data_IF_507485637816
#
_entry.id   IF_507485637816
#
_cell.length_a   1.000
_cell.length_b   1.000
_cell.length_c   1.000
_cell.angle_alpha   90.00
_cell.angle_beta   90.00
_cell.angle_gamma   90.00
#
_symmetry.space_group_name_H-M   'P 1'
#
loop_
_entity.id
_entity.type
_entity.pdbx_description
1 polymer ?
#
# COMPACT_ATOMS: atom_id res chain seq x y z
N UNK A 1 32.83 7.55 3.68
CA UNK A 1 32.97 8.72 2.89
C UNK A 1 32.22 8.85 1.35
N UNK A 2 32.32 7.77 0.41
CA UNK A 2 32.08 7.87 -0.69
C UNK A 2 30.56 7.46 -0.73
N UNK A 3 30.04 6.63 0.15
CA UNK A 3 28.50 6.09 0.30
C UNK A 3 27.59 7.07 1.22
N UNK A 4 28.11 8.39 2.26
CA UNK A 4 27.93 9.62 2.91
C UNK A 4 27.29 10.17 2.15
N UNK A 5 28.23 10.67 1.07
CA UNK A 5 27.97 11.55 -0.12
C UNK A 5 27.45 11.22 -1.15
N UNK A 6 26.86 9.74 -1.47
CA UNK A 6 25.98 9.67 -2.38
C UNK A 6 25.05 9.53 -1.48
N UNK A 7 24.58 9.26 -0.41
CA UNK A 7 23.30 9.39 0.50
C UNK A 7 22.52 10.66 0.72
N UNK A 8 23.47 11.61 1.23
CA UNK A 8 22.93 12.94 1.26
C UNK A 8 22.83 13.44 -0.30
N UNK A 9 23.66 13.69 -1.45
CA UNK A 9 23.05 13.42 -2.81
C UNK A 9 21.41 13.07 -3.01
N UNK A 10 21.34 12.05 -2.67
CA UNK A 10 20.18 11.46 -2.52
C UNK A 10 19.08 11.87 -1.95
N UNK A 11 19.39 12.44 -0.61
CA UNK A 11 18.39 12.85 0.49
C UNK A 11 17.74 14.49 -0.74
N UNK A 12 18.27 14.91 -1.32
CA UNK A 12 18.22 16.58 -2.03
C UNK A 12 17.43 16.16 -2.83
N UNK A 13 17.94 14.88 -3.61
CA UNK A 13 17.05 14.55 -4.28
C UNK A 13 15.45 14.50 -4.65
N UNK A 14 15.09 13.57 -3.52
CA UNK A 14 13.92 12.67 -2.91
C UNK A 14 12.81 13.59 -2.68
N UNK A 15 13.51 14.77 -1.43
CA UNK A 15 12.53 15.83 -1.12
C UNK A 15 12.45 16.60 -2.69
N UNK A 16 11.47 16.73 -3.51
CA UNK A 16 10.76 17.63 -4.76
C UNK A 16 10.06 18.94 -3.82
N UNK A 17 11.38 20.14 -3.21
CA UNK A 17 11.04 21.00 -2.29
C UNK A 17 9.71 21.26 -3.34
N UNK A 18 8.61 21.28 -2.57
CA UNK A 18 7.36 21.85 -3.14
C UNK A 18 7.29 23.12 -3.29
N UNK A 19 8.06 23.97 -4.62
CA UNK A 19 8.01 25.19 -4.52
C UNK A 19 6.67 25.47 -4.83
N UNK A 20 6.17 26.04 -3.47
CA UNK A 20 4.67 26.70 -3.41
C UNK A 20 4.52 28.17 -4.04
N UNK A 21 5.44 28.42 -4.52
CA UNK A 21 5.20 29.68 -5.66
C UNK A 21 5.78 29.19 -6.90
N UNK A 22 5.59 28.36 -7.46
CA UNK A 22 5.34 28.17 -8.76
C UNK A 22 4.04 28.71 -9.40
N UNK A 23 3.08 28.48 -8.77
CA UNK A 23 1.65 28.72 -8.92
C UNK A 23 1.70 30.33 -8.48
N UNK A 24 2.39 30.78 -8.08
CA UNK A 24 2.70 32.23 -7.83
C UNK A 24 3.07 33.22 -9.13
N UNK A 25 4.36 32.28 -9.42
CA UNK A 25 5.06 32.47 -11.02
C UNK A 25 4.52 32.36 -12.00
N UNK A 26 3.18 31.52 -12.14
CA UNK A 26 2.56 31.10 -13.25
C UNK A 26 1.88 32.46 -12.93
N UNK A 27 0.90 33.05 -12.39
CA UNK A 27 0.24 33.98 -12.08
C UNK A 27 0.63 35.72 -12.44
N UNK A 28 1.73 35.82 -12.20
CA UNK A 28 2.50 36.87 -12.31
C UNK A 28 2.42 37.72 -13.42
N UNK A 29 2.49 36.72 -15.01
CA UNK A 29 2.44 37.43 -15.91
C UNK A 29 1.74 37.73 -16.60
N UNK A 30 -0.09 36.74 -16.16
CA UNK A 30 -1.13 36.85 -16.48
C UNK A 30 -1.64 38.38 -16.00
N UNK A 31 -1.13 38.69 -14.42
CA UNK A 31 -1.67 39.77 -13.81
C UNK A 31 -1.05 41.41 -14.51
N UNK A 32 0.25 40.58 -14.94
CA UNK A 32 0.89 41.88 -16.01
C UNK A 32 0.48 41.87 -16.79
N UNK A 33 -0.27 41.19 -17.52
CA UNK A 33 -0.89 41.26 -19.04
C UNK A 33 -1.89 42.07 -18.75
N UNK A 34 -2.88 41.50 -17.85
CA UNK A 34 -3.90 42.50 -17.54
C UNK A 34 -3.72 43.81 -17.00
N UNK A 35 -2.85 43.78 -16.23
CA UNK A 35 -2.43 45.23 -15.88
C UNK A 35 -1.77 46.22 -17.12
N UNK A 36 -1.26 45.67 -18.18
CA UNK A 36 -0.84 46.34 -18.81
C UNK A 36 -1.86 46.56 -20.11
N UNK A 37 -2.62 45.80 -20.21
CA UNK A 37 -4.22 45.95 -21.28
C UNK A 37 -4.84 47.01 -20.63
N UNK A 38 -5.49 47.29 -19.46
CA UNK A 38 -5.80 48.24 -18.78
C UNK A 38 -5.16 49.61 -18.90
N UNK A 39 -3.73 49.53 -18.91
CA UNK A 39 -2.95 50.76 -18.85
C UNK A 39 -3.13 51.20 -19.89
N UNK A 40 -3.17 50.32 -21.53
CA UNK A 40 -2.93 50.78 -23.02
C UNK A 40 -4.25 51.25 -23.05
N UNK A 41 -5.21 50.77 -22.47
CA UNK A 41 -6.98 51.06 -22.77
C UNK A 41 -6.99 52.78 -21.84
N UNK A 42 -6.61 52.57 -20.87
CA UNK A 42 -6.59 54.34 -20.32
C UNK A 42 -6.26 55.32 -21.10
N UNK A 43 -4.54 54.64 -21.55
CA UNK A 43 -4.17 55.65 -22.32
C UNK A 43 -4.72 56.18 -23.70
N UNK A 44 -5.12 54.91 -24.42
CA UNK A 44 -5.75 55.00 -26.17
C UNK A 44 -7.28 55.97 -25.91
N UNK A 45 -7.62 55.43 -24.46
CA UNK A 45 -9.40 56.08 -24.24
C UNK A 45 -9.37 57.48 -23.85
N UNK A 46 -8.47 57.88 -23.27
CA UNK A 46 -8.32 59.47 -23.21
C UNK A 46 -8.05 59.88 -24.74
N UNK A 47 -7.34 59.50 -25.64
CA UNK A 47 -7.31 60.33 -26.58
C UNK A 47 -8.45 60.68 -27.97
N UNK A 48 -9.01 58.86 -27.44
CA UNK A 48 -10.20 58.80 -28.70
C UNK A 48 -11.67 59.11 -27.86
N UNK A 49 -12.43 59.60 -28.29
CA UNK A 49 -14.00 59.92 -27.79
C UNK A 49 -14.91 58.28 -27.39
N UNK A 50 -14.01 57.34 -27.22
CA UNK A 50 -14.24 55.78 -26.87
C UNK A 50 -14.17 55.52 -25.27
N UNK A 51 -14.55 56.74 -24.58
CA UNK A 51 -14.25 56.29 -22.87
C UNK A 51 -15.13 54.88 -22.69
N UNK A 52 -16.39 54.79 -23.18
CA UNK A 52 -17.36 53.98 -22.39
C UNK A 52 -16.21 52.16 -23.10
N UNK A 53 -15.80 52.40 -23.61
CA UNK A 53 -15.14 50.78 -24.15
C UNK A 53 -13.69 50.44 -23.73
N UNK A 54 -13.39 51.50 -23.11
CA UNK A 54 -11.96 51.75 -22.55
C UNK A 54 -12.79 50.89 -20.99
N UNK A 55 -13.65 51.31 -20.53
CA UNK A 55 -14.57 51.25 -19.26
C UNK A 55 -14.41 49.49 -18.85
N UNK A 56 -15.39 49.39 -20.18
CA UNK A 56 -15.70 47.63 -20.46
C UNK A 56 -15.14 46.54 -20.24
N UNK A 57 -13.64 46.95 -21.19
CA UNK A 57 -12.59 46.35 -21.28
C UNK A 57 -11.71 46.29 -19.81
N UNK A 58 -11.49 47.16 -19.03
CA UNK A 58 -11.25 47.59 -17.74
C UNK A 58 -12.11 46.73 -16.91
N UNK A 59 -13.41 46.54 -16.66
CA UNK A 59 -14.54 45.83 -15.66
C UNK A 59 -13.80 44.44 -16.12
N UNK A 60 -13.83 44.22 -17.59
CA UNK A 60 -13.40 42.44 -18.29
C UNK A 60 -12.38 42.20 -17.19
N UNK A 61 -11.28 42.62 -17.30
CA UNK A 61 -9.79 42.22 -17.09
C UNK A 61 -10.07 41.94 -15.32
N UNK A 62 -10.66 43.10 -14.56
CA UNK A 62 -10.45 42.81 -13.32
C UNK A 62 -11.72 41.64 -13.35
N UNK A 63 -12.75 41.19 -13.81
CA UNK A 63 -13.26 40.20 -13.10
C UNK A 63 -12.72 39.41 -13.45
N UNK A 64 -12.13 38.97 -14.86
CA UNK A 64 -11.17 37.73 -15.35
C UNK A 64 -10.08 37.82 -14.58
N UNK A 65 -9.37 38.51 -13.53
CA UNK A 65 -7.96 38.44 -12.38
C UNK A 65 -8.40 37.84 -11.41
N UNK A 66 -9.89 38.48 -11.09
CA UNK A 66 -10.50 37.99 -9.87
C UNK A 66 -10.93 36.68 -9.82
N UNK A 67 -11.73 36.27 -11.15
CA UNK A 67 -11.87 34.75 -11.06
C UNK A 67 -10.98 33.76 -11.51
N UNK A 68 -9.85 34.05 -12.07
CA UNK A 68 -8.56 33.28 -11.62
C UNK A 68 -7.77 33.30 -10.73
N UNK A 69 -7.70 34.32 -9.78
CA UNK A 69 -7.18 34.10 -8.11
C UNK A 69 -8.38 33.44 -7.71
N UNK A 70 -9.69 33.64 -7.52
CA UNK A 70 -10.51 32.62 -7.11
C UNK A 70 -10.35 31.07 -7.22
N UNK A 71 -10.28 30.70 -8.62
CA UNK A 71 -10.22 29.54 -9.69
C UNK A 71 -8.83 29.12 -8.51
N UNK A 72 -7.80 29.87 -9.00
CA UNK A 72 -6.45 29.47 -8.07
C UNK A 72 -6.12 28.96 -6.12
N UNK A 73 -6.69 29.88 -5.79
CA UNK A 73 -7.46 29.43 -4.16
C UNK A 73 -7.89 28.41 -4.05
N UNK A 74 -9.08 27.97 -4.48
CA UNK A 74 -9.50 27.20 -4.58
C UNK A 74 -8.86 25.52 -4.84
N UNK A 75 -8.20 25.68 -6.24
CA UNK A 75 -7.38 24.83 -6.56
C UNK A 75 -6.39 24.32 -5.79
N UNK A 76 -5.48 25.29 -4.73
CA UNK A 76 -4.94 24.77 -4.07
C UNK A 76 -5.41 24.07 -2.41
N UNK A 77 -6.38 24.86 -2.12
CA UNK A 77 -7.36 24.76 -1.13
C UNK A 77 -7.89 22.83 -1.33
N UNK A 78 -8.39 22.16 -2.37
CA UNK A 78 -8.57 21.16 -2.89
C UNK A 78 -7.49 20.21 -2.92
N UNK A 79 -5.86 20.83 -3.19
CA UNK A 79 -5.02 19.54 -3.21
C UNK A 79 -4.69 20.21 -2.25
N UNK A 80 -5.00 20.72 -0.59
CA UNK A 80 -4.66 20.58 0.49
C UNK A 80 -5.39 19.71 1.26
N UNK A 81 -6.69 19.65 1.17
CA UNK A 81 -7.67 18.42 1.63
C UNK A 81 -7.06 17.02 0.90
N UNK A 82 -6.57 17.03 -0.23
CA UNK A 82 -6.23 15.82 -1.14
C UNK A 82 -5.11 15.47 -0.15
N UNK A 83 -4.38 16.23 0.58
CA UNK A 83 -2.95 15.83 0.88
C UNK A 83 -3.12 15.77 2.42
N UNK A 84 -4.12 16.13 2.94
CA UNK A 84 -4.42 15.69 4.40
C UNK A 84 -5.22 14.25 4.33
N UNK A 85 -6.17 14.22 3.36
CA UNK A 85 -6.75 12.99 3.44
C UNK A 85 -6.02 11.58 2.78
N UNK A 86 -4.62 11.75 2.24
CA UNK A 86 -3.96 11.01 2.01
C UNK A 86 -2.94 10.93 3.29
N UNK A 87 -2.72 11.77 3.79
CA UNK A 87 -1.69 11.90 5.33
C UNK A 87 -2.75 10.98 6.26
N UNK A 88 -3.97 11.15 6.12
CA UNK A 88 -5.23 10.51 7.24
C UNK A 88 -5.17 8.96 6.84
N UNK A 89 -5.30 8.88 5.83
CA UNK A 89 -5.38 7.36 5.38
C UNK A 89 -4.33 6.96 5.39
N UNK A 90 -3.29 6.92 4.90
CA UNK A 90 -1.83 6.76 5.82
C UNK A 90 -1.77 6.14 7.02
N UNK A 91 -2.11 7.57 7.67
CA UNK A 91 -1.75 6.98 9.17
C UNK A 91 -2.87 6.41 9.37
N UNK A 92 -3.95 5.91 9.07
CA UNK A 92 -5.15 4.98 9.91
C UNK A 92 -4.62 3.58 9.17
N UNK A 93 -4.22 3.90 8.00
CA UNK A 93 -3.99 2.25 7.68
C UNK A 93 -2.37 2.06 8.40
N UNK A 94 -1.65 2.77 8.96
CA UNK A 94 -0.48 2.30 9.03
C UNK A 94 -0.90 1.72 11.24
N UNK A 95 -1.96 2.66 11.83
CA UNK A 95 -2.57 2.28 13.20
C UNK A 95 -3.06 1.38 13.26
N UNK A 96 -4.04 0.16 11.81
CA UNK A 96 -4.15 -0.70 11.87
C UNK A 96 -3.87 -2.13 12.22
N UNK A 97 -2.53 -1.77 12.17
CA UNK A 97 -1.35 -3.22 12.40
C UNK A 97 -0.27 -3.07 13.57
N UNK A 98 -0.59 -2.01 14.38
CA UNK A 98 0.89 -1.61 15.16
C UNK A 98 -0.44 -0.38 15.97
N UNK A 99 0.48 -0.55 17.64
CA UNK A 99 -0.22 -0.04 19.08
C UNK A 99 0.14 1.56 18.56
N UNK A 100 1.97 1.42 17.98
CA UNK A 100 2.77 2.83 17.96
C UNK A 100 3.30 2.66 16.40
N UNK A 101 3.72 4.04 16.37
CA UNK A 101 4.23 4.05 14.42
C UNK A 101 4.96 5.70 14.71
N UNK A 102 6.21 5.56 14.79
CA UNK A 102 7.08 6.30 14.77
C UNK A 102 7.69 6.39 13.78
N UNK A 103 8.24 7.88 12.76
CA UNK A 103 8.92 8.11 11.64
C UNK A 103 10.12 8.76 12.59
N UNK A 104 11.46 8.28 11.71
CA UNK A 104 12.44 8.43 12.87
C UNK A 104 13.55 8.68 11.67
N UNK A 105 14.23 9.55 11.43
CA UNK A 105 15.37 9.83 10.87
C UNK A 105 16.75 8.85 11.06
N UNK A 106 17.48 8.92 10.06
CA UNK A 106 18.65 7.82 9.94
C UNK A 106 19.20 8.98 11.64
N UNK A 107 19.56 10.03 11.94
CA UNK A 107 20.41 10.56 13.08
C UNK A 107 19.38 9.66 14.53
N UNK A 108 18.32 9.49 14.28
CA UNK A 108 18.05 9.09 15.39
C UNK A 108 16.57 10.52 16.01
N UNK A 109 16.25 11.17 15.06
CA UNK A 109 15.29 12.24 15.76
C UNK A 109 13.92 11.75 14.77
N UNK A 110 13.56 12.04 16.06
CA UNK A 110 11.43 11.55 16.08
C UNK A 110 10.91 12.53 15.16
N UNK A 111 10.72 12.47 13.89
CA UNK A 111 9.30 13.35 13.07
C UNK A 111 8.21 13.60 12.91
N UNK A 112 7.67 12.44 13.74
CA UNK A 112 6.46 11.96 13.79
C UNK A 112 5.83 10.72 14.36
N UNK A 113 5.24 11.34 15.01
CA UNK A 113 4.36 9.95 15.93
C UNK A 113 3.07 9.73 16.25
N UNK A 114 2.49 8.51 15.88
CA UNK A 114 0.82 8.55 16.10
C UNK A 114 0.42 8.78 17.24
N UNK A 115 -1.10 9.07 17.31
CA UNK A 115 -1.45 9.89 18.98
C UNK A 115 -1.62 8.11 20.21
N UNK A 116 -1.33 6.99 19.47
CA UNK A 116 -1.30 5.98 20.30
C UNK A 116 0.46 5.97 20.62
N UNK A 117 1.21 6.30 20.03
CA UNK A 117 2.20 6.43 20.47
C UNK A 117 2.60 7.30 21.36
N UNK A 118 1.44 8.83 21.70
CA UNK A 118 2.25 9.40 22.86
C UNK A 118 1.38 9.22 23.71
N UNK A 119 0.06 8.57 23.58
CA UNK A 119 -0.04 7.77 24.41
C UNK A 119 0.45 6.64 25.79
N UNK A 120 1.48 5.91 24.66
CA UNK A 120 2.45 5.25 25.62
C UNK A 120 3.72 5.46 25.78
N UNK A 121 3.87 7.24 25.12
CA UNK A 121 5.30 7.74 25.53
C UNK A 121 4.47 9.05 25.70
N UNK A 122 4.54 9.59 27.04
CA UNK A 122 4.05 10.76 27.37
C UNK A 122 4.98 12.08 27.33
N UNK A 123 6.09 11.44 27.32
CA UNK A 123 7.45 12.34 27.57
C UNK A 123 7.22 13.32 25.50
N UNK A 124 6.62 12.46 24.75
CA UNK A 124 6.84 12.91 23.26
C UNK A 124 5.65 13.39 23.60
N UNK A 125 4.98 14.28 23.99
CA UNK A 125 3.77 15.31 23.98
C UNK A 125 4.87 16.44 24.55
N UNK A 126 5.51 16.45 25.36
CA UNK A 126 5.97 17.63 25.85
C UNK A 126 6.99 18.43 25.13
N UNK A 127 8.17 17.31 24.44
CA UNK A 127 9.09 17.37 23.72
C UNK A 127 9.26 17.27 22.33
N UNK A 128 9.20 18.20 21.40
CA UNK A 128 8.86 17.96 19.84
C UNK A 128 9.87 17.41 19.40
N UNK A 129 11.23 17.65 20.38
CA UNK A 129 12.98 16.87 19.59
C UNK A 129 12.97 16.25 20.37
N UNK A 130 12.06 15.32 20.22
CA UNK A 130 12.79 13.27 21.09
C UNK A 130 13.62 12.89 20.04
N UNK A 131 14.90 12.09 20.56
CA UNK A 131 15.76 11.13 19.71
C UNK A 131 15.36 10.04 20.36
N UNK A 132 16.01 8.87 19.31
CA UNK A 132 15.02 7.36 19.63
C UNK A 132 15.68 6.88 20.55
N UNK A 133 16.90 6.97 20.69
CA UNK A 133 17.90 6.46 21.98
C UNK A 133 17.37 7.23 23.55
N UNK A 134 16.84 8.69 23.41
CA UNK A 134 16.47 8.84 24.55
C UNK A 134 14.94 8.41 25.13
N UNK A 135 14.64 8.38 24.83
CA UNK A 135 13.33 7.56 24.29
C UNK A 135 13.41 6.27 24.71
N UNK A 136 13.68 5.00 24.13
CA UNK A 136 13.54 4.07 24.65
C UNK A 136 14.88 3.51 25.51
N UNK A 137 15.55 4.69 25.92
CA UNK A 137 16.49 4.58 27.14
C UNK A 137 15.56 5.09 28.34
N UNK A 138 14.89 5.86 28.44
CA UNK A 138 14.14 6.38 29.69
C UNK A 138 12.64 5.29 29.83
N UNK A 139 12.29 4.90 28.54
CA UNK A 139 11.50 3.68 28.93
C UNK A 139 11.83 2.11 29.29
N UNK A 140 13.26 1.93 29.65
CA UNK A 140 13.91 0.80 30.58
C UNK A 140 14.27 0.02 29.45
N UNK A 141 14.04 -0.11 28.15
CA UNK A 141 14.60 -0.63 27.05
C UNK A 141 16.13 -1.18 26.93
N UNK A 142 16.62 -2.59 27.36
CA UNK A 142 18.08 -2.85 27.03
C UNK A 142 18.29 -2.33 26.13
N UNK A 143 19.63 -2.07 26.53
CA UNK A 143 20.88 -0.99 25.89
C UNK A 143 21.29 -1.76 24.34
N UNK A 144 21.31 -3.31 24.57
CA UNK A 144 21.71 -4.51 23.08
C UNK A 144 20.24 -4.08 22.17
N UNK A 145 19.54 -3.91 22.47
CA UNK A 145 18.19 -4.25 22.15
C UNK A 145 18.33 -2.34 21.11
N UNK A 146 18.63 -1.44 21.96
CA UNK A 146 19.01 0.12 21.49
C UNK A 146 19.58 0.16 20.21
N UNK A 147 21.15 -0.50 20.51
CA UNK A 147 21.94 -0.38 19.68
C UNK A 147 21.93 -1.21 18.34
N UNK A 148 20.80 -2.10 18.94
CA UNK A 148 20.10 -3.28 17.30
C UNK A 148 19.61 -2.26 15.96
N UNK A 149 18.59 -1.52 16.94
CA UNK A 149 17.64 -0.84 16.69
C UNK A 149 18.74 -0.15 15.78
N UNK A 150 19.58 1.12 16.31
CA UNK A 150 20.36 2.04 15.76
C UNK A 150 21.14 1.22 14.90
N UNK A 151 21.83 0.58 14.59
CA UNK A 151 22.53 -0.36 14.02
C UNK A 151 21.53 -0.78 12.74
N UNK A 152 20.51 -1.07 12.75
CA UNK A 152 19.86 -0.98 11.46
C UNK A 152 19.02 0.51 10.98
N UNK A 153 19.47 1.19 11.42
CA UNK A 153 18.75 2.17 11.39
C UNK A 153 20.00 3.16 10.65
N UNK A 154 21.37 2.86 10.65
CA UNK A 154 22.72 3.08 10.18
C UNK A 154 22.82 2.64 9.12
N UNK A 155 22.54 1.09 9.17
CA UNK A 155 22.58 0.41 7.97
C UNK A 155 21.11 0.60 7.11
N UNK A 156 20.45 1.50 7.38
CA UNK A 156 19.59 1.26 6.57
C UNK A 156 18.60 -0.06 5.84
N UNK A 157 18.90 -1.02 6.98
CA UNK A 157 18.26 -2.28 7.15
C UNK A 157 16.91 -2.35 8.23
N UNK A 158 16.26 -3.25 8.03
CA UNK A 158 15.08 -4.26 8.71
C UNK A 158 15.73 -4.51 10.24
N UNK A 159 15.53 -4.34 11.21
CA UNK A 159 15.34 -4.72 12.38
C UNK A 159 14.26 -4.86 13.13
N UNK A 160 14.85 -5.62 14.31
CA UNK A 160 13.54 -6.06 15.45
C UNK A 160 13.90 -6.30 17.00
N UNK A 161 13.23 -6.12 17.59
CA UNK A 161 13.36 -6.14 18.98
C UNK A 161 12.33 -6.44 19.62
N UNK A 162 12.47 -7.01 21.35
CA UNK A 162 11.33 -7.34 22.07
C UNK A 162 11.33 -6.51 22.64
N UNK A 163 10.38 -5.45 23.13
CA UNK A 163 10.44 -4.36 24.02
C UNK A 163 9.67 -4.42 25.15
N UNK A 164 10.03 -4.67 26.19
CA UNK A 164 9.79 -4.76 27.82
C UNK A 164 9.63 -3.48 28.78
N UNK A 165 8.06 -2.51 28.79
CA UNK A 165 7.75 -1.61 29.49
C UNK A 165 7.67 -2.28 30.86
N UNK A 166 7.94 -1.59 31.70
CA UNK A 166 7.04 -1.79 33.44
C UNK A 166 7.77 -3.21 33.81
N UNK A 167 9.15 -3.91 33.93
CA UNK A 167 9.87 -4.56 34.27
C UNK A 167 8.64 -6.17 34.12
N UNK A 168 8.96 -7.29 34.98
CA UNK A 168 8.51 -8.63 34.85
C UNK A 168 6.70 -8.95 34.64
N UNK A 169 5.94 -7.92 34.61
CA UNK A 169 4.69 -8.06 34.81
C UNK A 169 3.68 -6.80 33.48
N UNK A 170 5.33 -6.28 33.19
CA UNK A 170 4.44 -5.09 32.08
C UNK A 170 4.02 -5.16 30.75
N UNK A 171 3.79 -4.22 30.23
CA UNK A 171 3.42 -4.80 28.97
C UNK A 171 4.39 -5.17 27.60
N UNK A 172 4.60 -5.77 27.05
CA UNK A 172 5.97 -6.28 26.05
C UNK A 172 4.90 -6.13 24.56
N UNK A 173 6.52 -5.86 23.94
CA UNK A 173 5.40 -4.75 22.25
C UNK A 173 6.59 -5.76 21.63
N UNK A 174 6.74 -6.16 20.37
CA UNK A 174 7.68 -6.48 19.57
C UNK A 174 7.68 -4.92 18.23
N UNK A 175 9.02 -4.50 18.62
CA UNK A 175 9.10 -3.22 17.86
C UNK A 175 9.82 -3.93 16.94
N UNK A 176 9.65 -3.21 15.08
CA UNK A 176 9.98 -3.42 14.19
C UNK A 176 10.95 -2.17 13.76
N UNK A 177 11.61 -1.89 13.10
CA UNK A 177 12.61 -0.79 12.28
C UNK A 177 12.73 -0.97 11.01
N UNK A 178 11.54 -0.57 9.85
CA UNK A 178 11.80 -1.33 8.44
C UNK A 178 12.29 0.72 8.51
N UNK A 179 13.16 0.35 7.51
CA UNK A 179 13.67 1.25 6.37
C UNK A 179 12.80 1.96 5.22
N UNK A 180 12.40 3.18 5.23
CA UNK A 180 11.90 3.65 3.81
C UNK A 180 12.85 3.44 2.27
N UNK A 181 11.97 3.28 1.48
CA UNK A 181 12.56 2.74 0.43
C UNK A 181 12.31 4.88 -0.26
N UNK A 182 11.49 5.72 0.40
CA UNK A 182 11.55 7.17 -0.16
C UNK A 182 10.39 7.43 1.07
N UNK A 183 11.01 8.69 1.55
CA UNK A 183 12.41 9.48 1.64
C UNK A 183 13.17 8.78 1.62
N UNK A 184 14.51 9.23 1.37
CA UNK A 184 15.74 7.86 1.52
C UNK A 184 16.49 8.39 2.80
N UNK A 185 16.49 7.98 4.18
CA UNK A 185 17.40 7.74 5.30
C UNK A 185 16.16 8.32 6.38
N UNK A 186 15.11 7.83 5.96
CA UNK A 186 13.84 7.62 6.82
C UNK A 186 13.44 6.43 7.39
N UNK A 187 13.31 6.12 8.66
CA UNK A 187 12.82 4.83 9.13
C UNK A 187 11.61 4.73 9.50
N UNK A 188 10.49 3.60 9.37
CA UNK A 188 9.57 3.15 10.17
C UNK A 188 9.94 2.95 11.84
N UNK A 189 9.50 2.82 12.96
CA UNK A 189 9.30 2.43 14.05
C UNK A 189 7.73 2.01 14.33
N UNK A 190 8.08 0.58 14.65
CA UNK A 190 6.16 0.34 14.98
C UNK A 190 6.57 -0.66 16.02
N UNK A 191 6.02 -0.63 17.27
CA UNK A 191 5.56 -1.74 18.37
C UNK A 191 3.96 -1.96 17.99
N UNK A 192 4.06 -3.62 18.02
CA UNK A 192 2.85 -4.57 17.99
C UNK A 192 3.13 -5.32 20.03
N UNK A 193 1.58 -5.34 20.38
CA UNK A 193 1.41 -6.51 21.71
C UNK A 193 2.49 -7.63 21.67
N UNK A 194 3.06 -7.91 22.38
CA UNK A 194 3.40 -8.89 22.62
C UNK A 194 2.45 -9.76 23.01
N UNK A 195 1.56 -10.70 22.35
CA UNK A 195 0.88 -11.70 23.03
C UNK A 195 1.73 -13.15 23.78
N UNK A 196 1.62 -13.06 24.54
CA UNK A 196 2.82 -14.19 25.21
C UNK A 196 2.40 -15.63 25.29
N UNK A 197 0.79 -15.52 24.88
CA UNK A 197 -0.16 -16.72 24.56
C UNK A 197 0.54 -18.15 23.61
N UNK A 198 1.79 -17.35 22.60
CA UNK A 198 2.18 -18.09 21.60
C UNK A 198 2.90 -18.80 22.16
N UNK A 199 3.81 -18.94 22.94
CA UNK A 199 5.00 -19.78 23.09
C UNK A 199 4.79 -20.37 24.28
N UNK A 200 4.21 -20.19 25.72
CA UNK A 200 4.23 -21.30 26.92
C UNK A 200 3.24 -22.08 26.92
N UNK A 201 2.47 -22.75 26.25
CA UNK A 201 1.73 -23.54 26.08
C UNK A 201 1.71 -24.62 25.28
N UNK A 202 1.54 -25.78 25.00
CA UNK A 202 1.33 -26.91 24.30
C UNK A 202 -0.10 -26.76 24.37
N UNK A 203 -1.02 -25.59 24.09
CA UNK A 203 -2.36 -25.59 23.91
C UNK A 203 -3.18 -25.93 22.89
N UNK A 204 -3.76 -27.43 23.14
CA UNK A 204 -4.82 -27.52 21.53
C UNK A 204 -4.59 -26.34 20.46
N UNK A 205 -3.82 -26.97 19.59
CA UNK A 205 -3.37 -26.22 18.30
C UNK A 205 -4.75 -26.66 17.26
N UNK A 206 -6.01 -27.22 17.63
CA UNK A 206 -7.25 -27.49 16.78
C UNK A 206 -7.97 -26.57 16.77
N UNK A 207 -8.09 -25.64 17.94
CA UNK A 207 -9.20 -24.67 18.30
C UNK A 207 -9.26 -23.24 17.86
N UNK A 208 -7.88 -22.74 17.57
CA UNK A 208 -7.24 -21.56 16.73
C UNK A 208 -6.95 -22.42 15.54
N UNK A 209 -6.30 -22.77 14.96
CA UNK A 209 -6.50 -23.33 13.23
C UNK A 209 -7.69 -23.41 12.87
N UNK A 210 -9.04 -24.16 13.88
CA UNK A 210 -10.42 -23.67 12.62
C UNK A 210 -10.97 -22.60 12.83
N UNK A 211 -10.52 -21.72 14.05
CA UNK A 211 -11.19 -20.33 14.15
C UNK A 211 -10.32 -19.08 12.51
N UNK A 212 -9.33 -19.26 12.74
CA UNK A 212 -8.33 -18.22 12.05
C UNK A 212 -8.61 -19.30 9.99
N UNK A 213 -8.62 -20.36 9.90
CA UNK A 213 -8.86 -21.12 9.05
C UNK A 213 -10.32 -21.09 8.42
N UNK A 214 -11.50 -20.94 9.39
CA UNK A 214 -13.10 -20.42 8.97
C UNK A 214 -12.56 -19.13 8.71
N UNK A 215 -12.15 -18.33 10.05
CA UNK A 215 -12.14 -17.04 9.08
C UNK A 215 -11.29 -16.65 7.74
N UNK A 216 -10.48 -17.28 6.96
CA UNK A 216 -9.59 -17.56 6.02
C UNK A 216 -10.45 -18.14 5.27
N UNK A 217 -11.44 -18.82 5.16
CA UNK A 217 -12.64 -19.83 4.50
C UNK A 217 -13.22 -18.71 4.12
N UNK A 218 -13.40 -18.10 5.06
CA UNK A 218 -14.94 -16.99 4.99
C UNK A 218 -14.48 -15.78 3.78
N UNK A 219 -13.24 -15.50 3.90
CA UNK A 219 -12.21 -14.75 3.28
C UNK A 219 -11.97 -14.96 1.66
N UNK A 220 -11.80 -16.19 1.68
CA UNK A 220 -11.78 -16.81 0.21
C UNK A 220 -13.46 -16.98 -0.45
N UNK A 221 -14.11 -17.29 0.26
CA UNK A 221 -15.34 -17.84 -0.38
C UNK A 221 -16.24 -16.36 -1.11
N UNK A 222 -15.77 -15.28 -0.44
CA UNK A 222 -16.13 -13.93 -0.86
C UNK A 222 -15.57 -13.47 -2.22
N UNK A 223 -14.42 -14.11 -2.37
CA UNK A 223 -13.73 -13.79 -3.74
C UNK A 223 -14.01 -13.62 -4.65
N UNK A 224 -13.96 -12.89 -5.91
CA UNK A 224 -14.54 -12.85 -7.11
C UNK A 224 -13.72 -13.79 -8.13
N UNK A 225 -12.77 -14.59 -7.64
CA UNK A 225 -12.02 -15.14 -8.44
C UNK A 225 -12.10 -16.60 -8.31
N UNK A 226 -11.91 -17.61 -9.01
CA UNK A 226 -11.61 -19.35 -8.64
C UNK A 226 -10.09 -19.28 -8.25
N UNK A 227 -9.74 -19.99 -7.00
CA UNK A 227 -9.22 -20.48 -6.58
C UNK A 227 -8.78 -21.81 -6.25
N UNK A 228 -7.37 -22.08 -6.83
CA UNK A 228 -7.39 -23.72 -6.25
C UNK A 228 -5.99 -24.10 -5.48
N UNK A 229 -5.77 -25.24 -4.83
CA UNK A 229 -3.97 -25.76 -4.31
C UNK A 229 -3.96 -26.88 -5.09
N UNK A 230 -3.14 -27.22 -5.58
CA UNK A 230 -3.07 -29.18 -5.82
C UNK A 230 -1.77 -29.26 -5.14
N UNK A 231 -1.62 -30.43 -4.94
CA UNK A 231 -0.57 -31.43 -4.50
C UNK A 231 0.95 -31.12 -5.95
N UNK A 232 1.76 -31.44 -5.57
CA UNK A 232 3.15 -31.70 -6.19
C UNK A 232 3.08 -32.75 -7.82
N UNK A 233 1.82 -33.20 -7.71
CA UNK A 233 1.48 -34.31 -8.88
C UNK A 233 0.24 -33.64 -9.81
N UNK A 234 0.00 -32.19 -9.40
CA UNK A 234 -1.26 -31.51 -9.99
C UNK A 234 -2.61 -31.95 -9.73
N UNK A 235 -2.54 -32.96 -8.36
CA UNK A 235 -3.94 -32.86 -8.26
C UNK A 235 -4.44 -32.05 -7.54
N UNK A 236 -6.01 -31.36 -7.46
CA UNK A 236 -6.80 -30.83 -6.70
C UNK A 236 -6.78 -30.83 -5.40
N UNK A 237 -5.71 -30.64 -4.25
CA UNK A 237 -6.10 -30.41 -2.82
C UNK A 237 -7.38 -29.66 -2.50
N UNK A 238 -7.88 -28.55 -3.26
CA UNK A 238 -8.22 -27.77 -2.17
C UNK A 238 -8.91 -26.77 -3.58
N UNK A 239 -10.19 -25.85 -3.60
CA UNK A 239 -10.82 -25.50 -3.98
C UNK A 239 -12.00 -24.29 -3.67
N UNK A 240 -11.80 -22.96 -3.83
CA UNK A 240 -13.06 -22.61 -3.19
C UNK A 240 -14.59 -22.40 -3.77
N UNK A 241 -15.25 -22.05 -3.43
CA UNK A 241 -17.17 -22.19 -4.49
C UNK A 241 -17.12 -21.53 -5.63
N UNK A 242 -16.10 -20.47 -5.57
CA UNK A 242 -16.29 -19.83 -7.00
C UNK A 242 -15.98 -20.55 -8.13
N UNK A 243 -15.00 -21.27 -7.66
CA UNK A 243 -13.95 -22.77 -8.88
C UNK A 243 -15.25 -23.61 -9.14
N UNK A 244 -15.65 -24.17 -7.93
CA UNK A 244 -16.77 -24.90 -8.11
C UNK A 244 -17.84 -25.08 -8.90
N UNK A 245 -18.58 -23.57 -8.45
CA UNK A 245 -20.08 -23.06 -9.46
C UNK A 245 -19.36 -23.01 -10.62
N UNK A 246 -18.04 -21.95 -11.41
CA UNK A 246 -17.88 -21.82 -12.68
C UNK A 246 -17.89 -23.40 -13.40
N UNK A 247 -17.25 -24.21 -12.78
CA UNK A 247 -16.47 -25.72 -13.31
C UNK A 247 -18.12 -26.43 -13.60
N UNK A 248 -19.13 -25.95 -12.73
CA UNK A 248 -20.21 -27.14 -12.23
C UNK A 248 -19.78 -28.15 -11.93
N UNK A 249 -19.22 -28.04 -11.02
CA UNK A 249 -18.60 -29.48 -10.14
C UNK A 249 -20.14 -29.53 -8.87
N UNK A 250 -20.56 -30.11 -8.53
CA UNK A 250 -21.40 -30.58 -7.29
C UNK A 250 -21.06 -29.75 -5.97
N UNK A 251 -21.68 -29.59 -4.39
CA UNK A 251 -21.12 -29.46 -3.75
C UNK A 251 -20.00 -30.25 -2.71
N UNK A 252 -19.89 -31.42 -3.55
CA UNK A 252 -18.56 -32.04 -3.58
C UNK A 252 -17.60 -31.63 -4.27
N UNK A 253 -15.78 -30.76 -3.60
CA UNK A 253 -15.46 -29.76 -3.94
C UNK A 253 -14.26 -30.90 -5.13
N UNK A 254 -13.98 -30.14 -6.04
CA UNK A 254 -13.12 -30.71 -7.27
C UNK A 254 -12.57 -31.51 -6.59
N UNK A 255 -11.81 -31.32 -5.31
CA UNK A 255 -10.83 -31.99 -4.26
C UNK A 255 -11.47 -33.37 -3.89
N UNK A 256 -12.48 -33.63 -3.92
CA UNK A 256 -12.93 -34.98 -3.71
C UNK A 256 -13.09 -35.93 -4.61
N UNK A 257 -13.12 -34.98 -5.83
CA UNK A 257 -12.90 -36.32 -6.93
C UNK A 257 -11.52 -36.78 -7.64
N UNK A 258 -10.88 -35.53 -6.69
CA UNK A 258 -8.89 -35.85 -7.30
C UNK A 258 -8.76 -35.46 -8.54
N UNK A 259 -9.49 -34.30 -8.80
CA UNK A 259 -8.86 -33.84 -10.25
C UNK A 259 -8.08 -33.37 -10.20
N UNK A 260 -7.08 -33.44 -11.72
CA UNK A 260 -5.85 -32.71 -11.67
C UNK A 260 -5.87 -31.38 -12.82
N UNK A 261 -5.12 -30.62 -12.57
CA UNK A 261 -5.08 -29.70 -13.38
C UNK A 261 -4.73 -29.57 -14.84
N UNK A 262 -4.58 -31.15 -15.59
CA UNK A 262 -4.08 -31.16 -16.51
C UNK A 262 -5.58 -31.81 -17.07
N UNK A 263 -6.59 -32.35 -16.24
CA UNK A 263 -7.86 -32.79 -16.39
C UNK A 263 -8.80 -30.92 -16.88
N UNK A 264 -8.42 -30.14 -16.03
CA UNK A 264 -9.53 -29.22 -15.72
C UNK A 264 -8.81 -27.89 -17.12
N UNK A 265 -7.55 -28.07 -17.39
CA UNK A 265 -7.32 -27.34 -18.28
C UNK A 265 -7.18 -28.11 -19.67
N UNK A 266 -7.84 -27.28 -20.67
CA UNK A 266 -8.27 -27.69 -21.79
C UNK A 266 -7.49 -26.49 -22.64
N UNK A 267 -6.23 -27.10 -23.57
CA UNK A 267 -5.96 -26.05 -24.46
C UNK A 267 -6.25 -26.04 -25.93
N UNK A 268 -6.88 -24.68 -26.42
CA UNK A 268 -7.88 -24.47 -27.39
C UNK A 268 -6.98 -24.79 -28.61
N UNK A 269 -5.74 -25.09 -28.85
CA UNK A 269 -5.35 -25.68 -30.36
C UNK A 269 -5.56 -26.87 -30.97
N UNK A 270 -6.74 -27.75 -30.44
CA UNK A 270 -7.13 -28.66 -31.03
C UNK A 270 -5.96 -30.16 -30.91
N UNK A 271 -5.19 -29.37 -30.34
CA UNK A 271 -4.14 -31.23 -29.71
C UNK A 271 -4.34 -31.05 -28.28
N UNK A 272 -4.62 -32.53 -28.20
CA UNK A 272 -4.27 -33.44 -26.75
C UNK A 272 -3.08 -33.03 -26.79
N UNK A 273 -2.38 -31.77 -26.07
CA UNK A 273 -0.76 -32.06 -25.83
C UNK A 273 -0.83 -32.65 -24.19
N UNK A 274 -0.08 -33.78 -24.24
CA UNK A 274 -0.42 -35.13 -23.34
C UNK A 274 0.47 -34.32 -22.05
N UNK A 275 0.98 -33.26 -21.71
CA UNK A 275 1.48 -32.52 -20.61
C UNK A 275 1.11 -31.25 -20.24
N UNK A 276 0.26 -31.00 -20.22
CA UNK A 276 -0.12 -29.63 -18.90
C UNK A 276 1.59 -29.65 -17.82
N UNK A 277 2.35 -29.00 -18.11
CA UNK A 277 3.34 -29.10 -17.13
C UNK A 277 2.85 -28.08 -15.90
N UNK A 278 2.87 -28.99 -14.74
CA UNK A 278 2.58 -28.18 -13.42
C UNK A 278 3.34 -27.19 -13.02
N UNK A 279 3.93 -26.73 -13.79
CA UNK A 279 4.74 -25.66 -13.41
C UNK A 279 4.35 -24.14 -13.59
N UNK A 280 5.24 -23.23 -13.33
CA UNK A 280 4.52 -21.83 -13.21
C UNK A 280 3.75 -21.82 -14.82
N UNK A 281 2.75 -20.79 -14.61
CA UNK A 281 1.77 -20.41 -15.97
C UNK A 281 0.85 -19.51 -15.93
N UNK A 282 0.81 -18.49 -16.65
CA UNK A 282 0.20 -17.51 -16.98
C UNK A 282 0.10 -17.23 -18.52
N UNK A 283 -1.88 -17.10 -18.38
CA UNK A 283 -2.29 -17.27 -19.80
C UNK A 283 -3.85 -17.37 -19.86
N UNK A 284 -3.95 -17.63 -20.83
CA UNK A 284 -5.58 -18.09 -21.40
C UNK A 284 -5.53 -19.30 -21.92
N UNK A 285 -6.67 -19.72 -20.94
CA UNK A 285 -6.98 -21.65 -21.02
C UNK A 285 -8.36 -21.50 -21.02
N UNK A 286 -8.76 -22.91 -22.07
CA UNK A 286 -10.39 -23.53 -21.32
C UNK A 286 -10.04 -24.36 -20.58
N UNK A 287 -11.41 -24.10 -19.64
CA UNK A 287 -11.85 -25.13 -18.68
C UNK A 287 -12.46 -25.58 -19.07
N UNK A 288 -12.49 -27.28 -19.00
CA UNK A 288 -13.53 -28.39 -18.83
C UNK A 288 -14.43 -28.37 -17.70
N UNK A 289 -15.73 -27.96 -17.90
CA UNK A 289 -16.74 -28.20 -16.67
C UNK A 289 -16.90 -29.53 -16.87
N UNK A 290 -18.00 -29.94 -15.79
CA UNK A 290 -17.84 -31.20 -15.24
C UNK A 290 -19.26 -31.77 -16.37
N UNK A 291 -19.75 -31.17 -16.72
CA UNK A 291 -20.89 -31.42 -18.14
C UNK A 291 -19.97 -31.44 -19.33
N UNK A 292 -18.66 -31.58 -19.41
CA UNK A 292 -18.33 -31.40 -20.67
C UNK A 292 -18.25 -29.86 -21.67
N UNK A 293 -18.84 -29.04 -20.99
CA UNK A 293 -19.16 -27.63 -21.40
C UNK A 293 -17.45 -27.07 -21.29
N UNK A 294 -16.49 -26.22 -22.64
CA UNK A 294 -15.98 -25.13 -21.95
C UNK A 294 -16.35 -23.78 -21.81
N UNK A 295 -15.16 -23.45 -20.63
CA UNK A 295 -15.32 -21.19 -20.55
C UNK A 295 -13.66 -21.23 -20.67
N UNK A 296 -13.70 -20.32 -20.96
CA UNK A 296 -12.69 -19.31 -21.62
C UNK A 296 -12.18 -18.87 -20.02
N UNK A 297 -10.82 -18.93 -19.28
CA UNK A 297 -10.48 -17.97 -18.30
C UNK A 297 -9.21 -17.38 -18.40
N UNK A 298 -8.70 -16.75 -17.85
CA UNK A 298 -7.01 -16.56 -17.55
C UNK A 298 -6.71 -17.25 -16.40
N UNK A 299 -5.31 -17.57 -16.30
CA UNK A 299 -4.89 -18.77 -14.97
C UNK A 299 -3.75 -17.92 -15.21
N UNK A 300 -3.39 -17.98 -13.56
CA UNK A 300 -2.34 -17.42 -13.00
C UNK A 300 -1.75 -18.67 -11.92
N UNK A 301 -0.48 -19.56 -12.31
CA UNK A 301 -0.34 -20.48 -11.45
C UNK A 301 0.74 -20.80 -10.67
N UNK A 302 1.50 -20.42 -9.46
CA UNK A 302 3.29 -20.62 -8.85
C UNK A 302 3.39 -22.00 -8.24
N UNK A 303 4.30 -22.39 -7.80
CA UNK A 303 4.70 -23.42 -6.82
C UNK A 303 4.74 -22.67 -5.68
N UNK A 304 4.40 -23.26 -4.44
CA UNK A 304 4.47 -23.30 -3.07
C UNK A 304 5.87 -24.04 -2.64
N UNK A 305 6.64 -23.66 -1.87
CA UNK A 305 7.84 -24.26 -1.31
C UNK A 305 7.42 -24.19 -0.04
N UNK A 306 8.05 -25.47 0.80
CA UNK A 306 8.22 -24.93 2.40
C UNK A 306 9.24 -24.39 2.66
N UNK A 307 10.12 -23.85 3.98
CA UNK A 307 11.29 -23.53 4.31
C UNK A 307 12.34 -23.84 3.87
N UNK A 308 12.23 -25.47 3.53
CA UNK A 308 13.57 -25.62 2.93
C UNK A 308 13.48 -26.07 1.44
N UNK A 309 13.05 -25.23 0.69
CA UNK A 309 12.50 -25.12 -0.72
C UNK A 309 11.88 -26.38 -0.52
N UNK A 310 11.26 -27.48 -0.32
CA UNK A 310 10.65 -28.41 -1.07
C UNK A 310 9.39 -28.17 -1.49
N UNK A 311 9.10 -28.34 -3.36
CA UNK A 311 7.68 -28.18 -3.10
C UNK A 311 6.38 -28.95 -2.77
N UNK A 312 5.67 -28.29 -1.76
CA UNK A 312 4.70 -28.37 -1.42
C UNK A 312 3.67 -28.75 -2.25
N UNK A 313 3.79 -28.04 -3.70
CA UNK A 313 2.18 -27.77 -4.41
C UNK A 313 2.69 -27.05 -5.36
N UNK A 314 1.03 -26.58 -5.89
CA UNK A 314 1.07 -24.86 -6.70
C UNK A 314 -0.67 -24.25 -6.60
N UNK A 315 -0.19 -22.97 -6.15
CA UNK A 315 -1.35 -22.22 -6.16
C UNK A 315 -1.87 -21.72 -7.68
N UNK A 316 -3.12 -21.76 -7.94
CA UNK A 316 -3.98 -21.27 -9.54
C UNK A 316 -4.39 -20.26 -8.80
N UNK A 317 -5.17 -19.23 -9.50
CA UNK A 317 -5.85 -18.20 -9.71
C UNK A 317 -6.31 -18.02 -10.75
N UNK A 318 -7.77 -18.21 -10.77
CA UNK A 318 -8.74 -18.49 -12.30
C UNK A 318 -9.93 -17.01 -12.51
N UNK A 319 -9.58 -16.48 -13.20
CA UNK A 319 -10.53 -15.34 -13.81
C UNK A 319 -11.11 -15.31 -14.81
N UNK A 320 -12.46 -15.60 -15.03
CA UNK A 320 -13.37 -15.73 -16.54
C UNK A 320 -13.56 -14.70 -16.92
N UNK A 321 -13.13 -14.99 -18.44
CA UNK A 321 -12.58 -14.06 -19.42
C UNK A 321 -14.39 -13.99 -19.75
N UNK A 322 -14.97 -12.64 -19.04
CA UNK A 322 -16.45 -12.18 -19.50
C UNK A 322 -16.32 -12.96 -21.38
N UNK A 323 -17.53 -14.10 -21.36
CA UNK A 323 -18.26 -13.92 -22.83
C UNK A 323 -18.59 -12.79 -23.01
N UNK A 324 -18.75 -12.16 -24.23
CA UNK A 324 -19.79 -11.24 -24.89
C UNK A 324 -20.28 -12.23 -25.07
N UNK A 325 -22.01 -12.08 -24.42
CA UNK A 325 -22.99 -12.71 -25.05
C UNK A 325 -23.17 -12.26 -26.29
N UNK A 326 -22.71 -12.80 -27.40
CA UNK A 326 -23.50 -12.89 -28.57
C UNK A 326 -24.77 -13.43 -28.44
N UNK A 327 -25.55 -12.59 -28.49
CA UNK A 327 -27.19 -13.29 -28.41
C UNK A 327 -26.96 -13.63 -29.61
N UNK A 328 -27.54 -14.61 -29.65
CA UNK A 328 -28.37 -15.66 -31.01
C UNK A 328 -29.81 -15.73 -31.02
#
# INVERSE_FOLDING_TARGET
>A
MRMQDEAEERLDRDFIPRSYMQPFYYMLPVVGVCALLTLLAAMFGWTLSTHPFAVTLFLLSLIATLAMIGYSVKRNQDHAVEQEFQNLLFASAMASRCEFCLFVKRDGSIVYANPDACDIFPDLEENRSFELDELLTRSGVDEAIIERLYQGLNQNKHSAGLLEFGGDEGERFIVELQPLTRPYGYSVVQGREFVEKRSREGGDITALQHADAALLQAMVSQWPFGMYLTSPTGVITYSNPMLNQWLRYDTTSLAAEHVTVQRMVYHADGYETLEFDVGNYSGAVMLSCANSSLRQAELEQFPLYNAERHLLGYAGLVQLTAQSEETA
#
